data_IF_844103498360
#
_entry.id   IF_844103498360
#
_cell.length_a   1.000
_cell.length_b   1.000
_cell.length_c   1.000
_cell.angle_alpha   90.00
_cell.angle_beta   90.00
_cell.angle_gamma   90.00
#
_symmetry.space_group_name_H-M   'P 1'
#
loop_
_entity.id
_entity.type
_entity.pdbx_description
1 polymer ?
#
# COMPACT_ATOMS: atom_id res chain seq x y z
N UNK A 1 6.10 14.65 10.77
CA UNK A 1 5.01 13.72 11.80
C UNK A 1 5.56 11.75 11.62
N UNK A 2 6.05 11.39 12.20
CA UNK A 2 6.40 9.90 12.21
C UNK A 2 5.18 8.81 11.94
N UNK A 3 5.50 8.48 10.98
CA UNK A 3 4.42 7.00 11.24
C UNK A 3 4.92 5.63 11.44
N UNK A 4 4.12 4.26 11.80
CA UNK A 4 4.67 2.93 11.30
C UNK A 4 3.76 2.47 10.19
N UNK A 5 4.62 1.49 9.42
CA UNK A 5 3.82 1.04 8.29
C UNK A 5 4.90 -0.08 8.10
N UNK A 6 4.17 -1.46 7.67
CA UNK A 6 4.74 -2.42 7.91
C UNK A 6 5.81 -3.02 9.23
N UNK A 7 5.59 -2.49 10.06
CA UNK A 7 6.72 -2.67 11.38
C UNK A 7 7.97 -1.90 11.44
N UNK A 8 7.44 -0.80 10.77
CA UNK A 8 8.93 0.32 10.40
C UNK A 8 8.46 2.00 10.19
N UNK A 9 8.83 1.66 11.95
CA UNK A 9 9.12 3.73 11.89
C UNK A 9 10.00 4.44 10.95
N UNK A 10 9.20 5.28 10.26
CA UNK A 10 9.24 6.76 9.15
C UNK A 10 9.09 7.48 9.00
N UNK A 11 9.73 8.72 9.25
CA UNK A 11 9.45 10.21 8.89
C UNK A 11 8.82 10.35 7.60
N UNK A 12 7.79 10.66 7.56
CA UNK A 12 6.86 11.44 6.44
C UNK A 12 7.62 13.04 5.99
N UNK A 13 8.16 12.90 5.00
CA UNK A 13 8.77 14.16 4.99
C UNK A 13 7.70 15.01 3.13
N UNK A 14 7.14 13.57 2.60
CA UNK A 14 5.96 14.51 1.51
C UNK A 14 5.13 13.73 1.01
N UNK A 15 3.70 13.87 1.34
CA UNK A 15 2.60 12.89 0.60
C UNK A 15 1.88 13.51 0.17
N UNK A 16 1.19 12.58 -1.62
CA UNK A 16 0.18 13.45 -1.83
C UNK A 16 -0.92 12.00 -2.09
N UNK A 17 -2.38 12.46 -1.70
CA UNK A 17 -3.05 11.79 -2.03
C UNK A 17 -4.43 11.76 -3.31
N UNK A 18 -4.44 11.08 -4.23
CA UNK A 18 -5.26 11.30 -5.41
C UNK A 18 -6.57 10.30 -5.00
N UNK A 19 -7.46 10.70 -5.30
CA UNK A 19 -8.91 9.83 -5.43
C UNK A 19 -8.54 8.89 -6.46
N UNK A 20 -9.59 7.82 -6.47
CA UNK A 20 -9.46 6.61 -6.85
C UNK A 20 -10.84 6.45 -7.17
N UNK A 21 -11.22 5.88 -8.11
CA UNK A 21 -12.77 5.26 -8.53
C UNK A 21 -13.33 4.16 -7.25
N UNK A 22 -12.28 3.42 -7.07
CA UNK A 22 -12.36 2.57 -5.85
C UNK A 22 -11.77 2.42 -4.37
N UNK A 23 -11.18 4.02 -4.23
CA UNK A 23 -10.59 4.55 -3.07
C UNK A 23 -9.28 5.40 -2.77
N UNK A 24 -8.50 5.69 -2.77
CA UNK A 24 -7.83 6.45 -2.24
C UNK A 24 -6.12 6.06 -2.55
N UNK A 25 -5.50 6.24 -3.38
CA UNK A 25 -4.07 5.73 -3.62
C UNK A 25 -3.03 7.52 -3.15
N UNK A 26 -2.34 7.15 -2.41
CA UNK A 26 -1.48 7.92 -1.54
C UNK A 26 0.12 7.71 -2.53
N UNK A 27 0.83 8.24 -2.56
CA UNK A 27 2.37 8.36 -2.78
C UNK A 27 2.80 9.04 -1.22
N UNK A 28 3.40 8.34 -0.86
CA UNK A 28 4.32 9.57 -0.24
C UNK A 28 6.26 9.19 0.39
N UNK A 29 6.44 10.04 0.36
CA UNK A 29 8.19 9.89 0.53
C UNK A 29 8.35 9.89 1.95
N UNK A 30 9.94 9.24 2.51
CA UNK A 30 9.97 9.41 3.83
C UNK A 30 11.49 8.43 4.10
N UNK A 31 11.47 8.89 5.07
CA UNK A 31 13.00 8.43 5.30
C UNK A 31 13.12 7.23 7.11
N UNK A 32 13.47 6.06 6.30
CA UNK A 32 13.64 5.11 7.53
C UNK A 32 14.26 5.76 8.73
N UNK A 33 13.94 5.30 9.84
CA UNK A 33 14.89 6.30 11.10
C UNK A 33 15.93 5.58 11.52
N UNK A 34 16.97 5.62 11.20
CA UNK A 34 17.82 4.85 12.16
C UNK A 34 19.18 5.93 12.50
N UNK A 35 18.43 6.78 13.32
CA UNK A 35 18.92 7.51 14.31
C UNK A 35 19.79 8.92 13.78
N UNK A 36 20.11 8.75 12.28
CA UNK A 36 21.24 10.17 12.19
C UNK A 36 20.07 10.35 10.47
N UNK A 37 19.58 11.19 10.59
CA UNK A 37 18.90 11.66 9.19
C UNK A 37 19.57 12.09 8.14
N UNK A 38 20.46 12.53 8.34
CA UNK A 38 21.77 12.79 7.18
C UNK A 38 21.99 11.58 6.49
N UNK A 39 21.84 10.46 6.82
CA UNK A 39 22.27 8.91 6.76
C UNK A 39 21.74 7.66 6.28
N UNK A 40 20.19 8.18 6.74
CA UNK A 40 19.25 7.29 6.44
C UNK A 40 18.58 7.69 4.86
N UNK A 41 18.73 6.42 4.36
CA UNK A 41 18.19 6.27 3.21
C UNK A 41 16.80 6.32 2.79
N UNK A 42 16.04 7.38 1.97
CA UNK A 42 14.89 7.67 2.41
C UNK A 42 14.10 6.26 1.31
N UNK A 43 13.16 6.47 1.43
CA UNK A 43 12.02 5.61 0.82
C UNK A 43 10.87 6.70 -0.40
N UNK A 44 10.13 6.00 -1.31
CA UNK A 44 9.14 6.59 -1.59
C UNK A 44 8.29 5.11 -2.05
N UNK A 45 6.94 5.17 -1.94
CA UNK A 45 6.28 4.29 -1.44
C UNK A 45 4.68 5.02 -2.13
N UNK A 46 4.08 3.82 -2.88
CA UNK A 46 2.74 3.89 -3.38
C UNK A 46 1.40 2.98 -2.05
N UNK A 47 0.46 3.41 -1.91
CA UNK A 47 -0.24 3.02 -0.96
C UNK A 47 -1.42 2.83 -1.81
N UNK A 48 -2.60 1.94 -1.69
CA UNK A 48 -3.77 1.80 -2.03
C UNK A 48 -4.67 1.57 -0.67
N UNK A 49 -5.65 2.63 -0.44
CA UNK A 49 -6.37 2.27 0.68
C UNK A 49 -7.92 2.11 0.17
N UNK A 50 -8.92 1.16 0.40
CA UNK A 50 -9.84 1.08 0.43
C UNK A 50 -10.55 1.04 1.80
N UNK A 51 -11.97 1.10 1.67
CA UNK A 51 -13.21 0.61 2.97
C UNK A 51 -12.13 -0.03 4.37
N UNK A 52 -11.10 0.11 4.80
CA UNK A 52 -10.80 -0.08 5.88
C UNK A 52 -9.49 -1.25 5.99
N UNK A 53 -9.01 -1.03 4.38
CA UNK A 53 -7.49 -1.85 3.75
C UNK A 53 -6.85 -0.88 3.44
N UNK A 54 -5.50 -1.14 3.74
CA UNK A 54 -4.39 -0.35 3.56
C UNK A 54 -3.39 -1.54 2.38
N UNK A 55 -3.06 -1.16 1.39
CA UNK A 55 -2.24 -2.06 0.67
C UNK A 55 -1.13 -1.00 0.32
N UNK A 56 0.15 -1.71 -0.03
CA UNK A 56 1.31 -1.24 -0.41
C UNK A 56 1.02 -1.62 -2.00
N UNK A 57 1.34 -1.26 -2.39
CA UNK A 57 1.94 -1.48 -4.29
C UNK A 57 2.76 -1.55 -4.99
N UNK A 58 3.84 -0.18 -4.13
CA UNK A 58 4.84 -0.42 -4.74
C UNK A 58 6.08 0.53 -3.58
N UNK A 59 7.23 0.17 -3.92
CA UNK A 59 8.06 0.36 -2.90
C UNK A 59 9.21 0.62 -3.47
N UNK A 60 10.18 1.97 -3.51
CA UNK A 60 11.65 1.91 -4.00
C UNK A 60 12.44 2.29 -3.13
N UNK A 61 13.18 2.29 -2.66
CA UNK A 61 14.06 2.31 -1.47
C UNK A 61 15.66 3.36 -2.53
N UNK A 62 16.34 4.88 -2.32
CA UNK A 62 16.97 5.07 -2.56
C UNK A 62 18.58 4.48 -1.93
N UNK A 63 19.31 4.73 -2.54
CA UNK A 63 20.71 4.49 -2.42
C UNK A 63 20.93 6.16 -1.51
N UNK A 64 22.01 5.72 -0.66
CA UNK A 64 23.03 6.43 0.12
C UNK A 64 23.25 7.71 -1.11
N UNK A 65 23.10 8.82 -0.37
CA UNK A 65 23.94 10.18 -1.43
C UNK A 65 22.84 10.40 -3.01
N UNK A 66 21.82 9.48 -2.89
CA UNK A 66 21.11 9.20 -4.16
C UNK A 66 19.79 10.40 -4.46
N UNK A 67 19.45 11.07 -5.21
CA UNK A 67 18.54 12.15 -5.59
C UNK A 67 17.27 11.33 -6.29
N UNK A 68 17.40 9.81 -6.57
CA UNK A 68 16.46 8.97 -6.99
C UNK A 68 16.93 7.69 -6.72
N UNK A 69 15.68 6.43 -6.98
CA UNK A 69 14.82 6.80 -7.31
C UNK A 69 13.48 7.64 -6.81
N UNK A 70 12.56 8.17 -7.10
CA UNK A 70 11.40 8.48 -6.43
C UNK A 70 9.89 8.48 -7.18
N UNK A 71 9.42 8.10 -6.27
CA UNK A 71 7.70 8.20 -6.96
C UNK A 71 7.51 9.25 -7.69
N UNK A 72 7.06 10.02 -9.05
CA UNK A 72 6.26 11.19 -9.60
C UNK A 72 5.48 10.88 -10.54
N UNK A 73 4.68 12.17 -10.68
CA UNK A 73 4.00 12.04 -11.72
C UNK A 73 2.77 10.62 -11.19
N UNK A 74 2.38 10.89 -10.19
CA UNK A 74 1.33 9.97 -9.69
C UNK A 74 -0.16 9.97 -10.62
N UNK A 75 -0.51 9.67 -11.22
CA UNK A 75 -1.87 9.42 -11.87
C UNK A 75 -3.08 8.55 -11.56
N UNK A 76 -4.43 8.65 -12.03
CA UNK A 76 -5.26 7.94 -11.45
C UNK A 76 -6.12 8.34 -12.72
N UNK A 77 -6.52 7.05 -13.21
CA UNK A 77 -7.27 7.65 -14.47
C UNK A 77 -8.29 5.97 -14.43
N UNK A 78 -9.97 5.88 -14.40
CA UNK A 78 -10.52 4.94 -13.78
C UNK A 78 -10.09 3.76 -12.78
N UNK A 79 -9.85 2.55 -13.18
CA UNK A 79 -9.17 2.10 -12.76
C UNK A 79 -7.93 1.74 -12.74
N UNK A 80 -6.74 2.21 -13.43
CA UNK A 80 -6.08 2.28 -13.86
C UNK A 80 -4.91 3.42 -12.96
N UNK A 81 -3.85 3.12 -12.40
CA UNK A 81 -2.98 4.04 -11.59
C UNK A 81 -1.44 3.82 -12.70
N UNK A 82 -0.89 4.93 -12.81
CA UNK A 82 0.65 5.17 -13.24
C UNK A 82 1.71 6.37 -12.30
N UNK A 83 2.59 5.45 -12.63
CA UNK A 83 3.82 6.90 -12.22
C UNK A 83 4.90 6.42 -13.00
N UNK A 84 6.28 7.69 -12.78
CA UNK A 84 7.26 7.15 -13.33
C UNK A 84 8.41 7.08 -11.77
N UNK A 85 9.15 6.01 -11.37
CA UNK A 85 10.40 6.07 -10.72
C UNK A 85 11.72 6.76 -10.68
N UNK A 86 11.88 7.65 -11.81
CA UNK A 86 12.99 8.44 -12.59
C UNK A 86 13.52 7.53 -13.45
N UNK A 87 13.51 6.56 -13.55
CA UNK A 87 14.04 5.39 -14.55
C UNK A 87 13.21 4.76 -15.83
N UNK A 88 11.98 4.14 -15.14
CA UNK A 88 10.86 3.37 -15.70
C UNK A 88 9.54 4.26 -15.14
N UNK A 89 8.58 4.06 -16.49
CA UNK A 89 7.31 4.15 -16.08
C UNK A 89 6.67 3.19 -15.85
N UNK A 90 5.67 2.73 -14.77
CA UNK A 90 4.67 2.05 -14.41
C UNK A 90 3.59 2.38 -14.69
N UNK A 91 2.44 0.67 -14.81
CA UNK A 91 1.21 1.32 -14.59
C UNK A 91 0.73 -0.21 -13.80
N UNK A 92 -0.74 0.17 -13.22
CA UNK A 92 -1.01 -0.78 -12.67
C UNK A 92 -2.47 -0.65 -12.96
N UNK A 93 -3.47 -1.57 -13.43
CA UNK A 93 -4.90 -1.75 -12.83
C UNK A 93 -4.92 -2.63 -11.92
N UNK A 94 -6.43 -2.04 -11.36
CA UNK A 94 -6.69 -2.58 -9.81
C UNK A 94 -7.85 -2.91 -10.14
N UNK A 95 -8.98 -4.24 -10.06
CA UNK A 95 -10.13 -4.90 -10.46
C UNK A 95 -10.64 -5.08 -9.38
N UNK A 96 -11.93 -5.10 -8.72
CA UNK A 96 -12.35 -5.49 -7.69
C UNK A 96 -12.93 -6.79 -8.32
N UNK A 97 -12.41 -7.67 -6.70
CA UNK A 97 -12.70 -9.05 -7.14
C UNK A 97 -14.25 -9.34 -6.40
N UNK A 98 -15.38 -9.84 -6.50
CA UNK A 98 -16.44 -9.81 -6.16
C UNK A 98 -16.35 -10.66 -4.83
N UNK A 99 -16.81 -10.47 -3.85
CA UNK A 99 -17.46 -10.83 -2.24
C UNK A 99 -17.57 -12.08 -3.14
N UNK A 100 -16.75 -13.04 -2.91
CA UNK A 100 -17.74 -14.58 -2.50
C UNK A 100 -18.69 -14.91 -1.69
N UNK A 101 -19.74 -14.30 -1.47
CA UNK A 101 -20.46 -14.37 -0.46
C UNK A 101 -20.18 -15.76 0.36
N UNK A 102 -19.96 -16.02 1.45
CA UNK A 102 -19.07 -16.78 2.16
C UNK A 102 -20.84 -17.28 3.00
N UNK A 103 -21.62 -17.74 1.97
CA UNK A 103 -22.99 -18.53 2.72
C UNK A 103 -22.43 -19.76 3.19
N UNK A 104 -21.70 -20.36 4.49
CA UNK A 104 -21.51 -21.11 4.74
C UNK A 104 -22.43 -21.41 5.74
N UNK A 105 -23.51 -21.85 5.14
CA UNK A 105 -24.51 -22.59 6.22
C UNK A 105 -24.06 -23.88 6.74
N UNK A 106 -23.76 -23.48 7.87
CA UNK A 106 -23.15 -24.38 8.72
C UNK A 106 -24.96 -25.31 9.48
N UNK A 107 -24.68 -26.15 8.51
CA UNK A 107 -25.62 -27.30 9.15
C UNK A 107 -25.56 -28.17 10.01
N UNK A 108 -26.21 -27.91 11.65
CA UNK A 108 -25.75 -28.66 12.44
C UNK A 108 -26.56 -29.70 12.68
N UNK A 109 -25.65 -30.87 12.24
CA UNK A 109 -25.67 -32.12 12.60
C UNK A 109 -26.07 -32.69 13.62
N UNK A 110 -27.40 -32.95 14.11
CA UNK A 110 -27.81 -33.51 15.33
C UNK A 110 -26.84 -34.27 16.08
N UNK A 111 -26.12 -34.52 17.32
CA UNK A 111 -25.07 -34.83 17.65
C UNK A 111 -26.21 -36.16 18.12
N UNK A 112 -26.04 -37.53 17.96
CA UNK A 112 -26.53 -38.61 18.60
C UNK A 112 -26.08 -38.94 20.03
N UNK A 113 -26.73 -39.34 20.57
CA UNK A 113 -26.17 -39.59 22.29
C UNK A 113 -25.53 -41.55 22.00
N UNK A 114 -24.28 -41.28 23.05
CA UNK A 114 -23.74 -43.04 22.62
C UNK A 114 -24.98 -43.65 22.81
N UNK A 115 -25.02 -44.82 22.52
CA UNK A 115 -26.08 -46.19 23.12
C UNK A 115 -24.95 -46.79 23.77
N UNK A 116 -25.80 -47.12 24.98
CA UNK A 116 -25.46 -47.92 26.43
C UNK A 116 -24.76 -49.20 26.05
#
# INVERSE_FOLDING_TARGET
MGGEFFGHTYNESESETIEFEKGKIRRVYGHDYCGFEMLDPGASWIEFTDVGYRSLLFRVDRGFQEATPLVKKLKADGNRVSWEDGYYRYSLTIDEMGKETQNQTIEEQPIQPPRD
#
